data_IF_399041036686
#
_entry.id   IF_399041036686
#
_cell.length_a   1.000
_cell.length_b   1.000
_cell.length_c   1.000
_cell.angle_alpha   90.00
_cell.angle_beta   90.00
_cell.angle_gamma   90.00
#
_symmetry.space_group_name_H-M   'P 1'
#
loop_
_entity.id
_entity.type
_entity.pdbx_description
1 polymer ?
#
# COMPACT_ATOMS: atom_id res chain seq x y z
N UNK A 1 -35.16 23.52 18.88
CA UNK A 1 -33.76 22.87 19.56
C UNK A 1 -32.95 21.75 18.98
N UNK A 2 -31.83 21.89 18.49
CA UNK A 2 -30.68 21.09 18.21
C UNK A 2 -30.38 20.39 19.29
N UNK A 3 -30.62 18.61 19.33
CA UNK A 3 -29.77 18.32 20.07
C UNK A 3 -28.51 18.36 20.44
N UNK A 4 -27.41 18.71 21.15
CA UNK A 4 -26.31 18.17 21.61
C UNK A 4 -25.54 17.08 21.88
N UNK A 5 -25.69 16.20 20.80
CA UNK A 5 -24.75 15.28 20.56
C UNK A 5 -23.66 15.28 21.23
N UNK A 6 -23.34 14.37 22.51
CA UNK A 6 -22.34 14.24 23.51
C UNK A 6 -20.91 13.81 22.91
N UNK A 7 -20.64 14.43 22.27
CA UNK A 7 -18.91 14.04 21.95
C UNK A 7 -18.68 12.78 22.76
N UNK A 8 -19.04 11.50 23.13
CA UNK A 8 -18.08 11.09 23.43
C UNK A 8 -16.60 11.16 22.92
N UNK A 9 -15.37 11.30 23.34
CA UNK A 9 -14.12 11.67 23.10
C UNK A 9 -13.74 9.97 23.10
N UNK A 10 -13.25 10.05 21.75
CA UNK A 10 -11.87 8.95 21.46
C UNK A 10 -11.04 8.45 22.54
N UNK A 11 -11.17 7.34 23.60
CA UNK A 11 -10.56 6.32 23.80
C UNK A 11 -9.20 6.26 23.48
N UNK A 12 -8.20 7.02 24.42
CA UNK A 12 -6.72 6.65 23.83
C UNK A 12 -6.54 4.84 23.63
N UNK A 13 -6.04 4.46 22.37
CA UNK A 13 -5.25 3.32 22.71
C UNK A 13 -4.67 3.07 23.86
N UNK A 14 -4.56 2.08 24.40
CA UNK A 14 -3.60 1.69 25.23
C UNK A 14 -2.56 1.09 24.60
N UNK A 15 -1.08 0.79 24.81
CA UNK A 15 -0.05 0.04 24.32
C UNK A 15 -0.08 -1.32 24.40
N UNK A 16 -0.91 -2.07 25.14
CA UNK A 16 -1.04 -3.52 25.06
C UNK A 16 -2.14 -3.66 23.82
N UNK A 17 -3.12 -2.81 23.71
CA UNK A 17 -4.48 -2.77 22.85
C UNK A 17 -3.99 -2.70 21.00
N UNK A 18 -2.90 -1.85 21.43
CA UNK A 18 -2.22 -1.47 20.26
C UNK A 18 -1.32 -2.59 19.89
N UNK A 19 -0.52 -3.83 20.57
CA UNK A 19 0.46 -4.18 19.96
C UNK A 19 -0.43 -5.58 19.39
N UNK A 20 -1.73 -6.03 20.59
CA UNK A 20 -2.53 -6.66 19.87
C UNK A 20 -3.42 -6.38 18.23
N UNK A 21 -3.64 -5.31 17.77
CA UNK A 21 -4.24 -4.91 16.51
C UNK A 21 -3.04 -5.47 16.09
N UNK A 22 -1.40 -5.10 16.29
CA UNK A 22 -0.34 -5.57 14.99
C UNK A 22 0.11 -7.15 15.20
N UNK A 23 -0.41 -7.60 15.75
CA UNK A 23 -0.09 -9.03 15.90
C UNK A 23 -1.36 -9.86 15.42
N UNK A 24 -2.23 -9.35 15.50
CA UNK A 24 -3.73 -10.06 14.85
C UNK A 24 -3.74 -9.26 13.22
N UNK A 25 -3.38 -8.39 12.82
CA UNK A 25 -2.85 -7.57 11.62
C UNK A 25 -2.27 -8.50 10.43
N UNK A 26 -0.64 -8.72 11.40
CA UNK A 26 0.00 -10.08 10.88
C UNK A 26 -0.61 -11.13 10.47
N UNK A 27 -1.32 -11.95 11.37
CA UNK A 27 -2.09 -13.05 11.29
C UNK A 27 -3.52 -13.12 10.08
N UNK A 28 -4.14 -11.81 10.30
CA UNK A 28 -4.91 -11.52 8.42
C UNK A 28 -4.05 -11.53 7.62
N UNK A 29 -3.25 -11.05 7.48
CA UNK A 29 -2.42 -10.85 6.00
C UNK A 29 -1.65 -12.25 5.57
N UNK A 30 -1.27 -12.95 6.36
CA UNK A 30 -0.89 -14.25 6.52
C UNK A 30 -1.91 -15.06 5.94
N UNK A 31 -2.99 -14.79 6.09
CA UNK A 31 -4.05 -15.88 5.99
C UNK A 31 -4.72 -15.45 4.64
N UNK A 32 -4.41 -14.02 4.18
CA UNK A 32 -4.98 -13.48 3.03
C UNK A 32 -4.20 -14.26 1.83
N UNK A 33 -2.88 -13.90 2.09
CA UNK A 33 -1.80 -14.15 1.16
C UNK A 33 -2.05 -16.15 0.91
N UNK A 34 -2.41 -16.95 1.94
CA UNK A 34 -1.90 -18.27 1.73
C UNK A 34 -3.27 -18.58 1.34
N UNK A 35 -4.70 -18.04 1.26
CA UNK A 35 -5.85 -17.91 0.72
C UNK A 35 -5.56 -18.17 -0.97
N UNK A 36 -4.95 -16.88 -1.53
CA UNK A 36 -4.94 -16.45 -2.78
C UNK A 36 -3.61 -17.72 -3.23
N UNK A 37 -2.77 -18.00 -2.30
CA UNK A 37 -1.97 -19.01 -2.70
C UNK A 37 -2.75 -20.11 -3.25
N UNK A 38 -3.93 -20.44 -2.24
CA UNK A 38 -4.36 -21.79 -2.75
C UNK A 38 -5.27 -21.46 -3.89
N UNK A 39 -5.78 -20.31 -4.03
CA UNK A 39 -6.28 -20.30 -5.29
C UNK A 39 -5.50 -20.26 -6.64
N UNK A 40 -4.38 -19.66 -6.50
CA UNK A 40 -3.32 -20.13 -7.51
C UNK A 40 -3.24 -21.31 -8.01
N UNK A 41 -3.08 -22.16 -7.22
CA UNK A 41 -2.67 -23.67 -7.37
C UNK A 41 -3.74 -24.43 -7.66
N UNK A 42 -5.28 -23.79 -7.32
CA UNK A 42 -5.99 -24.46 -7.93
C UNK A 42 -6.61 -24.20 -9.37
N UNK A 43 -5.96 -22.80 -9.57
CA UNK A 43 -6.75 -22.42 -11.07
C UNK A 43 -5.12 -23.14 -11.83
N UNK A 44 -4.22 -23.32 -11.56
CA UNK A 44 -3.27 -23.86 -12.19
C UNK A 44 -3.34 -25.40 -12.62
N UNK A 45 -3.88 -26.11 -11.21
CA UNK A 45 -4.33 -27.67 -11.30
C UNK A 45 -5.41 -27.32 -12.59
N UNK A 46 -6.09 -27.21 -12.86
CA UNK A 46 -7.43 -26.36 -13.71
C UNK A 46 -7.24 -26.12 -15.00
N UNK A 47 -5.66 -26.25 -15.49
CA UNK A 47 -5.00 -25.18 -16.58
C UNK A 47 -5.80 -24.23 -16.50
N UNK A 48 -6.31 -23.07 -16.46
CA UNK A 48 -6.44 -22.14 -16.07
C UNK A 48 -5.42 -20.91 -16.01
N UNK A 49 -4.54 -20.77 -16.70
CA UNK A 49 -3.72 -20.00 -16.52
C UNK A 49 -3.29 -18.45 -16.56
N UNK A 50 -4.28 -18.05 -17.36
CA UNK A 50 -5.07 -16.93 -17.27
C UNK A 50 -5.60 -16.03 -15.73
N UNK A 51 -6.07 -16.91 -15.38
CA UNK A 51 -6.56 -16.74 -13.80
C UNK A 51 -5.54 -17.10 -12.98
N UNK A 52 -4.81 -18.00 -13.02
CA UNK A 52 -3.65 -18.12 -12.35
C UNK A 52 -2.38 -17.19 -12.20
N UNK A 53 -1.83 -16.37 -13.38
CA UNK A 53 -1.09 -15.47 -13.23
C UNK A 53 -2.03 -13.92 -12.89
N UNK A 54 -3.27 -13.77 -13.10
CA UNK A 54 -4.08 -12.42 -11.94
C UNK A 54 -4.06 -12.75 -10.53
N UNK A 55 -3.99 -14.07 -10.67
CA UNK A 55 -4.25 -14.35 -8.92
C UNK A 55 -2.72 -14.17 -8.01
N UNK A 56 -1.56 -14.76 -9.01
CA UNK A 56 -0.08 -14.88 -8.65
C UNK A 56 -0.20 -12.79 -8.56
N UNK A 57 -0.40 -11.86 -9.57
CA UNK A 57 -0.27 -10.73 -9.15
C UNK A 57 -0.69 -10.21 -7.71
N UNK A 58 -2.15 -10.52 -7.20
CA UNK A 58 -2.58 -9.92 -6.37
C UNK A 58 -1.62 -10.28 -5.44
N UNK A 59 -1.23 -11.96 -5.12
CA UNK A 59 -0.82 -12.26 -4.06
C UNK A 59 0.64 -11.29 -3.90
N UNK A 60 1.39 -11.24 -5.08
CA UNK A 60 2.61 -10.42 -5.19
C UNK A 60 2.28 -9.01 -4.42
N UNK A 61 1.41 -8.30 -4.58
CA UNK A 61 0.77 -7.01 -4.38
C UNK A 61 0.45 -7.34 -2.91
N UNK A 62 -0.29 -8.34 -1.98
CA UNK A 62 -0.71 -9.00 -0.67
C UNK A 62 0.71 -8.54 0.10
N UNK A 63 1.62 -9.46 -0.44
CA UNK A 63 3.01 -9.53 0.12
C UNK A 63 4.19 -8.38 0.38
N UNK A 64 3.90 -7.33 -1.16
CA UNK A 64 4.26 -6.30 -0.73
C UNK A 64 3.68 -5.39 0.42
N UNK A 65 2.27 -5.29 0.75
CA UNK A 65 1.66 -4.88 1.96
C UNK A 65 2.20 -5.18 3.11
N UNK A 66 2.62 -6.56 3.33
CA UNK A 66 2.48 -7.01 4.48
C UNK A 66 4.28 -6.64 5.03
N UNK A 67 4.95 -6.87 3.58
CA UNK A 67 6.66 -6.33 3.61
C UNK A 67 6.15 -5.14 4.30
N UNK A 68 5.81 -4.18 3.71
CA UNK A 68 5.76 -3.02 4.24
C UNK A 68 5.45 -2.32 5.73
N UNK A 69 4.19 -3.37 6.01
CA UNK A 69 3.86 -3.33 7.24
C UNK A 69 4.73 -3.62 8.47
N UNK A 70 5.49 -4.65 7.89
CA UNK A 70 6.13 -5.33 9.19
C UNK A 70 7.18 -3.99 9.19
N UNK A 71 8.00 -3.82 7.82
CA UNK A 71 8.34 -2.87 7.78
C UNK A 71 8.57 -1.40 8.96
N UNK A 72 7.26 -0.58 8.65
CA UNK A 72 6.78 0.39 9.60
C UNK A 72 6.55 -0.35 10.99
N UNK A 73 6.11 -0.84 11.36
CA UNK A 73 6.53 -1.44 12.55
C UNK A 73 7.58 -1.80 13.05
N UNK A 74 8.63 -2.53 12.30
CA UNK A 74 10.27 -2.46 12.48
C UNK A 74 10.76 -0.32 13.23
N UNK A 75 10.18 0.24 12.11
CA UNK A 75 11.11 1.48 12.34
C UNK A 75 10.22 2.04 12.74
N UNK A 76 9.06 2.17 13.59
CA UNK A 76 8.08 2.44 14.75
C UNK A 76 8.14 2.12 16.36
N UNK A 77 9.28 0.46 16.06
CA UNK A 77 8.84 0.10 17.29
C UNK A 77 9.66 0.89 18.56
N UNK A 78 9.54 1.17 19.85
CA UNK A 78 10.21 1.11 20.96
C UNK A 78 10.90 -0.15 20.95
N UNK A 79 12.61 -0.32 20.86
CA UNK A 79 13.20 -1.24 21.05
C UNK A 79 14.29 -0.59 21.93
N UNK A 80 13.86 -1.79 23.33
CA UNK A 80 15.24 -1.86 24.27
C UNK A 80 16.32 -2.26 23.68
N UNK A 81 16.89 -2.96 22.79
CA UNK A 81 17.57 -3.30 22.66
C UNK A 81 18.69 -3.00 21.70
N UNK A 82 18.18 -1.75 21.26
CA UNK A 82 18.73 -0.85 20.61
C UNK A 82 18.92 0.75 20.67
N UNK A 83 19.97 0.95 21.51
CA UNK A 83 19.67 2.42 22.15
C UNK A 83 20.31 3.51 21.05
N UNK A 84 21.10 2.75 19.96
CA UNK A 84 21.56 4.31 19.06
C UNK A 84 20.73 3.99 17.92
N UNK A 85 19.36 3.60 17.70
CA UNK A 85 18.42 3.28 16.39
C UNK A 85 17.65 4.83 17.04
N UNK A 86 18.05 6.16 16.10
CA UNK A 86 17.57 7.17 16.06
C UNK A 86 16.06 6.49 15.87
N UNK A 87 15.55 7.31 16.92
CA UNK A 87 14.28 7.96 17.09
C UNK A 87 13.89 8.24 14.99
N UNK A 88 14.63 8.96 14.74
CA UNK A 88 14.21 9.77 13.03
C UNK A 88 13.94 8.93 12.12
N UNK A 89 14.28 7.01 12.48
CA UNK A 89 13.85 6.24 11.58
C UNK A 89 12.02 6.52 11.13
N UNK A 90 11.40 6.61 11.81
CA UNK A 90 9.93 6.76 11.40
C UNK A 90 9.87 7.33 10.47
N UNK A 91 10.55 8.88 10.14
CA UNK A 91 10.40 10.18 9.32
C UNK A 91 10.29 9.67 7.87
N UNK A 92 11.06 7.95 7.60
CA UNK A 92 10.30 7.83 6.39
C UNK A 92 9.12 6.72 6.05
N UNK A 93 8.54 6.55 7.09
CA UNK A 93 7.38 5.90 6.91
C UNK A 93 6.21 6.81 6.10
N UNK A 94 6.29 8.03 6.28
CA UNK A 94 4.68 8.77 5.47
C UNK A 94 5.43 8.20 3.79
N UNK A 95 6.94 7.94 3.43
CA UNK A 95 6.66 7.29 2.23
C UNK A 95 6.42 5.70 1.82
N UNK A 96 6.43 5.26 2.72
CA UNK A 96 6.10 3.89 2.61
C UNK A 96 4.21 4.15 2.77
N UNK A 97 3.52 4.53 3.37
CA UNK A 97 2.07 5.18 3.49
C UNK A 97 1.85 5.31 2.37
N UNK A 98 2.66 6.37 1.21
CA UNK A 98 2.02 6.56 -0.07
C UNK A 98 2.20 5.13 -0.77
N UNK A 99 3.39 4.55 -0.85
CA UNK A 99 3.21 3.36 -1.92
C UNK A 99 2.08 2.21 -1.50
N UNK A 100 1.60 2.21 0.03
CA UNK A 100 0.45 1.61 0.51
C UNK A 100 -0.78 2.08 0.03
N UNK A 101 -0.78 3.74 0.36
CA UNK A 101 -2.24 4.11 -0.45
C UNK A 101 -1.83 3.83 -2.34
N UNK A 102 -1.35 4.02 -2.89
CA UNK A 102 -0.78 3.85 -4.63
C UNK A 102 -1.49 2.65 -4.80
N UNK A 103 -0.56 1.36 -3.93
CA UNK A 103 -1.24 -0.15 -3.56
C UNK A 103 -2.93 -0.02 -3.71
N UNK A 104 -3.41 0.84 -3.05
CA UNK A 104 -4.86 0.19 -2.61
C UNK A 104 -5.68 0.81 -3.77
N UNK A 105 -4.94 1.95 -4.06
CA UNK A 105 -5.74 2.44 -4.94
C UNK A 105 -6.03 1.64 -6.48
N UNK A 106 -4.53 1.01 -6.85
CA UNK A 106 -4.39 0.08 -8.37
C UNK A 106 -5.33 -1.07 -7.58
N UNK A 107 -5.74 -1.75 -6.64
CA UNK A 107 -6.25 -2.65 -6.26
C UNK A 107 -7.96 -2.44 -6.11
N UNK A 108 -8.47 -1.33 -5.86
CA UNK A 108 -9.67 -1.36 -5.61
C UNK A 108 -10.44 -1.17 -6.77
N UNK A 109 -9.23 -0.33 -8.06
CA UNK A 109 -9.71 0.03 -9.38
C UNK A 109 -9.19 -1.10 -10.11
N UNK A 110 -8.95 -2.55 -9.99
CA UNK A 110 -8.36 -3.21 -10.69
C UNK A 110 -9.81 -4.79 -10.45
N UNK A 111 -10.53 -4.28 -9.20
CA UNK A 111 -11.39 -5.26 -8.76
C UNK A 111 -12.95 -4.59 -9.27
N UNK A 112 -13.32 -3.13 -9.64
CA UNK A 112 -14.15 -3.01 -10.85
C UNK A 112 -14.28 -3.73 -11.99
N UNK A 113 -13.17 -4.17 -12.92
CA UNK A 113 -13.25 -5.31 -13.67
C UNK A 113 -11.49 -5.94 -13.80
N UNK A 114 -11.71 -6.78 -12.93
CA UNK A 114 -10.50 -7.14 -13.02
C UNK A 114 -9.28 -8.05 -14.36
N UNK A 115 -10.50 -8.29 -14.97
CA UNK A 115 -9.97 -9.03 -16.21
C UNK A 115 -9.49 -8.23 -16.96
N UNK A 116 -9.80 -7.21 -17.28
CA UNK A 116 -9.28 -5.90 -18.45
C UNK A 116 -8.34 -5.20 -17.62
N UNK A 117 -8.85 -4.83 -16.46
CA UNK A 117 -7.45 -3.88 -15.54
C UNK A 117 -6.36 -4.73 -14.77
N UNK A 118 -6.25 -5.93 -14.47
CA UNK A 118 -5.12 -6.58 -14.64
C UNK A 118 -4.06 -6.98 -15.45
N UNK A 119 -4.80 -6.90 -16.52
CA UNK A 119 -4.13 -6.86 -18.41
C UNK A 119 -3.41 -5.94 -18.72
N UNK A 120 -4.21 -4.31 -18.31
CA UNK A 120 -4.03 -3.21 -18.54
C UNK A 120 -2.40 -2.86 -17.60
N UNK A 121 -2.63 -3.23 -16.48
CA UNK A 121 -1.37 -2.99 -15.02
C UNK A 121 0.13 -3.63 -15.33
N UNK A 122 -0.21 -4.96 -15.77
CA UNK A 122 0.53 -6.00 -16.19
C UNK A 122 1.43 -5.44 -17.94
N UNK A 123 0.78 -4.95 -18.49
CA UNK A 123 0.81 -4.92 -19.70
C UNK A 123 1.73 -3.03 -19.51
N UNK A 124 1.50 -2.08 -18.89
CA UNK A 124 2.16 -1.13 -18.57
C UNK A 124 3.43 -1.51 -17.93
N UNK A 125 3.50 -2.13 -16.85
CA UNK A 125 4.36 -2.41 -15.91
C UNK A 125 5.31 -3.15 -17.00
N UNK A 126 5.18 -3.79 -18.17
CA UNK A 126 5.87 -4.41 -19.26
C UNK A 126 6.84 -3.12 -19.99
N UNK A 127 5.77 -2.28 -20.23
CA UNK A 127 6.32 -1.27 -20.72
C UNK A 127 7.29 -0.47 -20.36
N UNK A 128 7.28 0.02 -18.77
CA UNK A 128 7.57 0.64 -18.36
C UNK A 128 9.38 -0.31 -17.77
N UNK A 129 9.31 -1.91 -18.10
CA UNK A 129 10.43 -2.46 -17.47
C UNK A 129 11.05 -2.38 -18.86
N UNK A 130 10.88 -2.86 -19.87
CA UNK A 130 11.26 -2.34 -21.55
C UNK A 130 11.91 -0.86 -21.61
N UNK A 131 11.15 -0.03 -21.84
CA UNK A 131 11.70 1.53 -21.56
C UNK A 131 13.10 1.45 -20.54
N UNK A 132 13.05 1.20 -19.58
CA UNK A 132 13.95 1.05 -18.66
C UNK A 132 15.23 0.03 -19.54
N UNK A 133 15.11 -1.01 -19.51
CA UNK A 133 16.14 -1.80 -19.92
C UNK A 133 16.66 -1.24 -21.47
N UNK A 134 15.72 -0.87 -21.83
CA UNK A 134 16.80 0.25 -23.02
C UNK A 134 17.41 1.20 -23.55
N UNK A 135 17.35 2.22 -21.94
CA UNK A 135 17.95 3.30 -21.81
C UNK A 135 18.95 2.47 -20.89
N UNK A 136 19.07 2.02 -19.85
CA UNK A 136 20.51 1.11 -19.48
C UNK A 136 21.46 0.32 -20.28
N UNK A 137 20.67 -0.36 -21.31
CA UNK A 137 21.54 -1.09 -22.04
C UNK A 137 22.18 -0.04 -22.81
N UNK A 138 21.43 1.17 -23.52
CA UNK A 138 22.00 2.58 -24.00
C UNK A 138 23.24 3.12 -23.16
N UNK A 139 23.13 3.01 -22.01
CA UNK A 139 24.04 3.79 -21.05
C UNK A 139 25.37 2.92 -20.58
N UNK A 140 25.00 1.20 -20.76
CA UNK A 140 25.99 0.56 -19.81
C UNK A 140 26.54 -0.85 -20.97
N UNK A 141 26.20 -0.91 -22.05
CA UNK A 141 26.37 -1.65 -23.00
C UNK A 141 28.14 -2.50 -22.85
N UNK A 142 28.68 -1.61 -22.94
CA UNK A 142 29.94 -1.53 -23.42
C UNK A 142 30.95 -2.02 -21.93
N UNK A 143 30.29 -2.26 -20.56
CA UNK A 143 30.14 -2.42 -19.61
C UNK A 143 30.30 -3.91 -19.24
N UNK A 144 31.16 -4.90 -19.14
CA UNK A 144 31.12 -6.21 -19.36
C UNK A 144 30.48 -6.78 -17.75
N UNK A 145 30.63 -6.21 -16.85
CA UNK A 145 29.87 -6.59 -15.42
C UNK A 145 28.14 -6.06 -15.25
N UNK A 146 27.72 -5.58 -16.37
CA UNK A 146 26.03 -5.30 -17.00
C UNK A 146 25.91 -6.47 -17.36
N UNK A 147 26.34 -7.10 -18.52
CA UNK A 147 25.83 -8.46 -19.44
C UNK A 147 25.11 -9.67 -18.67
N UNK A 148 25.55 -9.47 -17.61
CA UNK A 148 24.79 -11.19 -17.22
C UNK A 148 23.47 -10.39 -16.32
N UNK A 149 22.82 -9.21 -16.36
CA UNK A 149 21.83 -8.22 -15.52
C UNK A 149 21.13 -8.02 -17.02
N UNK A 150 21.41 -7.92 -17.81
CA UNK A 150 21.20 -7.42 -19.58
C UNK A 150 20.40 -8.55 -20.00
N UNK A 151 21.11 -9.82 -19.79
CA UNK A 151 20.48 -11.57 -20.13
C UNK A 151 19.38 -11.89 -19.30
N UNK A 152 19.59 -11.38 -17.83
CA UNK A 152 18.55 -11.79 -17.00
C UNK A 152 16.73 -11.11 -17.57
N UNK A 153 16.97 -9.69 -17.61
CA UNK A 153 16.45 -8.71 -17.82
C UNK A 153 15.74 -9.31 -19.29
N UNK A 154 16.36 -9.41 -20.18
CA UNK A 154 15.73 -9.79 -21.59
C UNK A 154 14.91 -11.07 -21.24
N UNK A 155 15.78 -12.47 -20.70
CA UNK A 155 14.90 -12.87 -20.76
C UNK A 155 13.44 -12.77 -19.82
N UNK A 156 13.57 -12.20 -18.47
CA UNK A 156 12.06 -11.92 -18.10
C UNK A 156 11.36 -11.37 -18.84
N UNK A 157 11.93 -10.15 -19.86
CA UNK A 157 11.16 -9.31 -20.76
C UNK A 157 10.21 -10.42 -21.77
N UNK A 158 10.98 -11.24 -22.63
CA UNK A 158 10.68 -12.47 -23.35
C UNK A 158 9.34 -12.75 -22.80
N UNK A 159 9.34 -13.56 -21.87
CA UNK A 159 8.56 -14.50 -21.04
C UNK A 159 7.21 -13.76 -20.65
N UNK A 160 7.80 -11.59 -20.00
CA UNK A 160 6.27 -11.33 -19.74
C UNK A 160 5.84 -11.07 -20.90
N UNK A 161 6.29 -10.96 -22.48
CA UNK A 161 5.52 -10.66 -24.20
C UNK A 161 5.27 -11.74 -24.62
N UNK A 162 5.20 -12.77 -23.69
CA UNK A 162 4.53 -14.24 -24.28
C UNK A 162 3.65 -14.42 -23.50
N UNK A 163 3.26 -14.48 -22.41
CA UNK A 163 2.19 -14.35 -20.97
C UNK A 163 1.11 -13.11 -21.27
N UNK A 164 1.72 -12.18 -21.98
CA UNK A 164 0.97 -10.66 -22.15
C UNK A 164 -0.12 -11.06 -23.40
N UNK A 165 1.10 -11.39 -24.33
CA UNK A 165 0.64 -11.66 -25.47
C UNK A 165 0.99 -10.21 -26.49
N UNK A 166 1.95 -10.00 -26.03
CA UNK A 166 2.95 -8.33 -26.38
C UNK A 166 2.78 -8.30 -27.98
N UNK A 167 2.12 -7.35 -28.89
CA UNK A 167 2.52 -8.21 -30.63
C UNK A 167 3.84 -7.55 -30.76
N UNK A 168 4.06 -7.52 -32.24
CA UNK A 168 5.20 -7.10 -32.43
C UNK A 168 5.30 -5.24 -32.59
N UNK A 169 4.16 -4.97 -32.93
CA UNK A 169 3.92 -4.04 -32.87
C UNK A 169 4.08 -3.18 -31.68
N UNK A 170 3.43 -3.43 -30.64
CA UNK A 170 3.60 -3.23 -29.41
C UNK A 170 5.41 -2.89 -28.85
N UNK A 171 6.08 -3.79 -28.88
CA UNK A 171 7.65 -4.17 -29.11
C UNK A 171 7.93 -2.90 -29.51
N UNK A 172 7.76 -2.97 -31.16
CA UNK A 172 8.26 -1.73 -31.83
C UNK A 172 8.48 -0.41 -31.61
N UNK A 173 7.23 -0.86 -30.78
CA UNK A 173 6.66 1.36 -30.51
C UNK A 173 5.50 0.70 -28.89
N UNK A 174 6.84 0.75 -27.96
CA UNK A 174 5.66 0.93 -26.74
C UNK A 174 5.12 1.97 -26.21
N UNK A 175 5.10 2.85 -26.66
CA UNK A 175 4.40 4.18 -26.43
C UNK A 175 2.80 3.51 -26.95
N UNK A 176 2.40 2.78 -27.99
CA UNK A 176 0.68 2.32 -28.02
C UNK A 176 0.27 1.63 -26.76
N UNK A 177 0.95 0.70 -25.53
CA UNK A 177 0.73 0.86 -24.53
C UNK A 177 0.49 1.78 -23.77
N UNK A 178 -0.58 2.34 -22.83
CA UNK A 178 -1.11 3.31 -21.97
C UNK A 178 -0.03 2.88 -20.58
N UNK A 179 0.37 4.18 -20.23
CA UNK A 179 1.15 3.29 -18.53
C UNK A 179 -0.02 3.55 -17.54
N UNK A 180 -0.08 2.74 -16.91
CA UNK A 180 -0.52 2.86 -15.50
C UNK A 180 -1.12 4.37 -14.91
N UNK A 181 -2.50 4.73 -14.78
CA UNK A 181 -2.40 5.83 -14.61
C UNK A 181 -3.13 5.45 -13.31
N UNK A 182 -2.80 6.77 -12.50
CA UNK A 182 -3.46 6.38 -11.17
C UNK A 182 -5.21 6.74 -11.34
N UNK A 183 -5.91 5.62 -10.25
CA UNK A 183 -7.24 5.79 -10.87
C UNK A 183 -7.86 6.81 -10.73
N UNK A 184 -7.41 7.67 -9.73
CA UNK A 184 -8.39 9.37 -9.35
C UNK A 184 -7.85 10.20 -10.77
N UNK A 185 -6.90 10.03 -11.64
CA UNK A 185 -7.18 10.92 -12.72
C UNK A 185 -8.02 10.45 -14.02
N UNK A 186 -8.17 9.37 -14.17
CA UNK A 186 -9.22 8.81 -14.78
C UNK A 186 -10.17 9.89 -14.56
N UNK A 187 -10.40 11.62 -14.74
CA UNK A 187 -11.81 12.08 -14.36
C UNK A 187 -12.86 11.71 -15.12
N UNK A 188 -12.93 10.95 -16.19
CA UNK A 188 -14.82 10.53 -17.37
C UNK A 188 -14.94 9.83 -17.12
N UNK A 189 -14.16 8.58 -16.22
CA UNK A 189 -14.04 6.98 -15.59
C UNK A 189 -15.75 6.96 -14.29
N UNK A 190 -17.02 6.79 -15.06
CA UNK A 190 -17.79 6.38 -14.11
C UNK A 190 -17.55 4.75 -13.72
N UNK A 191 -17.56 4.78 -12.42
CA UNK A 191 -16.79 3.22 -11.72
C UNK A 191 -17.63 3.46 -10.29
N UNK A 192 -17.86 1.98 -9.85
CA UNK A 192 -18.21 2.22 -8.32
C UNK A 192 -17.62 1.91 -7.27
N UNK A 193 -15.94 2.09 -7.23
CA UNK A 193 -15.32 2.57 -6.85
C UNK A 193 -14.82 4.28 -6.49
N UNK A 194 -15.31 4.76 -7.56
CA UNK A 194 -14.44 6.34 -8.14
C UNK A 194 -14.86 6.82 -6.46
N UNK A 195 -16.19 7.00 -5.95
CA UNK A 195 -16.36 7.91 -4.90
C UNK A 195 -15.51 7.67 -3.36
N UNK A 196 -14.99 6.47 -3.79
CA UNK A 196 -13.92 5.90 -2.46
C UNK A 196 -12.36 6.38 -2.49
N UNK A 197 -11.76 5.97 -4.48
CA UNK A 197 -10.98 6.88 -4.57
C UNK A 197 -10.58 8.11 -4.61
N UNK A 198 -11.61 8.76 -4.71
CA UNK A 198 -11.74 10.11 -4.51
C UNK A 198 -11.38 10.69 -3.36
N UNK A 199 -12.02 9.82 -2.24
CA UNK A 199 -11.92 10.35 -0.67
C UNK A 199 -10.63 10.04 -0.41
N UNK A 200 -10.20 8.65 -0.60
CA UNK A 200 -8.64 8.25 -0.71
C UNK A 200 -7.64 9.48 -1.11
N UNK A 201 -8.11 9.76 -2.16
CA UNK A 201 -7.26 10.86 -2.52
C UNK A 201 -7.33 12.46 -1.65
N UNK A 202 -8.46 12.86 -1.21
CA UNK A 202 -8.20 14.00 -0.78
C UNK A 202 -8.20 13.50 0.78
N UNK A 203 -8.34 12.22 1.11
CA UNK A 203 -8.25 11.94 2.77
C UNK A 203 -6.36 11.82 3.43
N UNK A 204 -5.49 11.25 2.36
CA UNK A 204 -4.12 10.73 3.13
C UNK A 204 -3.31 10.96 1.78
N UNK A 205 -4.06 11.20 0.72
CA UNK A 205 -2.51 11.50 -0.25
C UNK A 205 -1.97 12.71 -0.65
N UNK A 206 -2.37 13.57 -0.18
CA UNK A 206 -1.87 14.89 -0.17
C UNK A 206 -0.94 15.06 1.17
N UNK A 207 -1.56 14.76 2.33
CA UNK A 207 -0.12 14.64 3.45
C UNK A 207 1.03 13.68 3.16
N UNK A 208 0.46 12.65 2.74
CA UNK A 208 1.81 11.87 2.69
C UNK A 208 2.75 12.23 1.25
N UNK A 209 2.15 13.24 0.06
CA UNK A 209 2.62 13.31 -0.71
C UNK A 209 3.82 14.22 -0.70
N UNK A 210 3.52 15.28 0.07
CA UNK A 210 4.60 16.50 0.32
C UNK A 210 5.14 15.82 0.84
N UNK A 211 5.24 15.15 2.33
CA UNK A 211 6.58 14.25 2.77
C UNK A 211 7.42 13.38 1.61
N UNK A 212 6.53 13.27 0.87
CA UNK A 212 7.50 12.15 0.32
C UNK A 212 8.49 12.65 -1.15
N UNK A 213 8.14 13.73 -1.56
CA UNK A 213 8.97 14.41 -2.51
C UNK A 213 9.66 15.59 -1.63
N UNK A 214 9.73 15.62 -1.02
CA UNK A 214 10.66 16.46 -0.15
C UNK A 214 10.83 18.07 -0.35
N UNK A 215 9.44 18.64 -0.54
CA UNK A 215 9.19 19.70 -1.03
C UNK A 215 9.44 20.63 0.24
N UNK A 216 9.66 21.83 0.15
CA UNK A 216 10.27 23.09 1.62
C UNK A 216 9.45 22.79 2.68
N UNK A 217 7.62 22.50 1.98
CA UNK A 217 6.75 22.44 2.97
C UNK A 217 6.93 21.06 4.22
N UNK A 218 7.11 20.09 3.02
CA UNK A 218 7.93 18.34 3.78
C UNK A 218 8.64 18.85 4.95
N UNK A 219 9.77 19.52 4.29
CA UNK A 219 11.32 19.43 5.44
C UNK A 219 10.91 20.62 6.30
N UNK A 220 10.31 21.30 6.43
CA UNK A 220 9.78 22.36 7.21
C UNK A 220 9.04 21.58 8.41
N UNK A 221 7.72 20.61 7.63
CA UNK A 221 7.37 19.64 8.34
C UNK A 221 8.25 18.97 9.66
N UNK A 222 8.98 18.40 9.03
CA UNK A 222 9.89 16.87 9.89
C UNK A 222 11.52 17.84 10.24
N UNK A 223 11.59 18.96 9.78
CA UNK A 223 12.91 19.34 10.58
C UNK A 223 12.75 19.80 12.06
N UNK A 224 11.48 19.72 13.05
CA UNK A 224 11.72 20.01 14.18
C UNK A 224 12.70 18.37 14.94
N UNK A 225 12.04 17.29 14.35
CA UNK A 225 12.65 16.50 14.27
C UNK A 225 14.06 15.96 14.14
N UNK A 226 14.28 16.44 13.26
CA UNK A 226 16.01 16.19 12.54
C UNK A 226 17.30 17.37 13.09
N UNK A 227 16.27 18.47 13.58
CA UNK A 227 17.40 19.43 14.40
C UNK A 227 17.30 19.41 15.59
N UNK A 228 16.26 18.50 16.65
CA UNK A 228 16.62 18.04 17.78
C UNK A 228 17.52 18.07 18.79
N UNK A 229 18.72 17.40 18.08
CA UNK A 229 20.11 17.15 18.64
C UNK A 229 20.50 18.60 18.93
N UNK A 230 20.76 19.18 17.78
CA UNK A 230 21.18 20.74 17.60
C UNK A 230 20.57 21.70 18.65
N UNK A 231 19.08 21.46 18.66
CA UNK A 231 18.44 22.66 19.92
C UNK A 231 18.44 22.49 21.39
N UNK A 232 18.56 21.08 21.64
CA UNK A 232 18.92 20.86 23.01
C UNK A 232 18.03 21.37 24.04
N UNK A 233 18.06 20.93 25.01
CA UNK A 233 17.62 21.42 26.48
C UNK A 233 15.44 20.85 26.58
N UNK A 234 14.87 21.82 27.04
CA UNK A 234 13.83 21.56 27.09
C UNK A 234 12.38 21.25 25.40
N UNK A 235 13.63 21.55 24.80
CA UNK A 235 12.97 21.61 23.50
C UNK A 235 13.17 20.52 22.30
N UNK A 236 14.48 19.85 22.97
CA UNK A 236 15.09 18.38 22.32
C UNK A 236 13.88 17.13 23.44
N UNK A 237 13.74 17.83 24.73
CA UNK A 237 12.60 17.17 25.78
C UNK A 237 10.97 16.57 25.32
N UNK A 238 10.97 17.55 24.75
CA UNK A 238 9.78 18.24 24.12
C UNK A 238 9.83 17.34 22.45
N UNK A 239 10.45 17.11 21.66
CA UNK A 239 10.26 16.45 20.40
C UNK A 239 10.56 14.79 20.39
N UNK A 240 11.40 14.47 21.33
CA UNK A 240 11.41 13.25 21.84
C UNK A 240 10.86 12.75 22.50
N UNK A 241 10.34 13.17 23.75
CA UNK A 241 9.33 12.68 24.85
C UNK A 241 8.11 12.46 24.49
N UNK A 242 7.92 13.57 23.35
CA UNK A 242 6.46 13.47 23.14
C UNK A 242 5.80 13.37 21.74
N UNK A 243 6.64 14.55 21.21
CA UNK A 243 6.37 14.91 19.26
C UNK A 243 6.73 13.39 18.77
N UNK A 244 7.74 12.74 18.74
CA UNK A 244 8.15 11.97 18.06
C UNK A 244 7.30 10.55 18.42
N UNK A 245 7.13 10.01 19.46
CA UNK A 245 6.27 9.09 20.14
C UNK A 245 4.18 9.46 19.24
N UNK A 246 4.14 10.63 19.14
CA UNK A 246 2.64 11.02 18.88
C UNK A 246 2.71 11.00 17.23
N UNK A 247 3.90 11.08 16.67
CA UNK A 247 4.70 11.04 15.05
C UNK A 247 4.58 9.78 14.42
N UNK A 248 5.11 9.26 15.14
CA UNK A 248 5.68 7.03 15.55
C UNK A 248 3.80 6.63 15.24
N UNK A 249 3.46 7.17 16.26
CA UNK A 249 2.09 6.89 16.29
C UNK A 249 1.38 7.06 15.58
N UNK A 250 0.74 7.83 14.92
CA UNK A 250 -0.19 8.07 13.79
C UNK A 250 0.13 7.57 12.21
N UNK A 251 1.14 7.69 12.41
CA UNK A 251 1.94 6.85 10.71
C UNK A 251 2.06 5.43 11.17
N UNK A 252 2.19 4.79 11.96
CA UNK A 252 2.09 3.13 12.25
C UNK A 252 0.35 2.92 12.05
N UNK A 253 -0.73 3.80 12.73
CA UNK A 253 -1.86 3.53 12.65
C UNK A 253 -2.32 3.87 10.78
N UNK A 254 -2.39 5.02 10.22
CA UNK A 254 -2.60 5.07 8.98
C UNK A 254 -1.96 3.48 8.09
N UNK A 255 -0.88 3.13 8.34
CA UNK A 255 0.24 1.91 7.88
C UNK A 255 -0.70 0.74 8.26
N UNK A 256 -1.73 0.85 9.60
CA UNK A 256 -2.57 -0.27 10.15
C UNK A 256 -4.21 -0.22 9.19
N UNK A 257 -4.61 1.11 8.83
CA UNK A 257 -5.45 1.37 8.15
C UNK A 257 -5.81 0.70 6.63
N UNK A 258 -4.26 1.34 6.33
CA UNK A 258 -4.67 0.77 4.89
C UNK A 258 -4.41 -0.23 4.14
N UNK A 259 -3.06 -1.07 5.30
CA UNK A 259 -2.80 -2.82 5.08
C UNK A 259 -3.98 -3.21 5.05
N UNK A 260 -4.97 -2.96 6.12
CA UNK A 260 -6.27 -3.63 6.84
C UNK A 260 -7.39 -3.37 5.49
N UNK A 261 -7.22 -2.43 4.90
CA UNK A 261 -8.38 -2.31 3.42
C UNK A 261 -8.08 -2.89 2.48
N UNK A 262 -6.53 -3.27 2.27
CA UNK A 262 -6.09 -3.74 1.09
C UNK A 262 -6.59 -5.50 1.70
N UNK A 263 -6.19 -5.84 2.80
CA UNK A 263 -6.54 -7.24 3.09
C UNK A 263 -8.58 -7.24 3.32
N UNK A 264 -8.89 -6.36 3.06
CA UNK A 264 -10.74 -6.53 3.02
C UNK A 264 -11.37 -6.55 1.95
N UNK A 265 -10.25 -5.60 1.03
CA UNK A 265 -10.61 -5.64 -0.48
C UNK A 265 -10.71 -7.19 -1.34
N UNK A 266 -9.44 -7.61 -0.64
CA UNK A 266 -9.21 -9.17 -1.15
C UNK A 266 -9.60 -10.00 -0.52
N UNK A 267 -10.47 -10.19 0.70
CA UNK A 267 -11.12 -11.16 1.36
C UNK A 267 -12.52 -10.65 0.58
N UNK A 268 -13.18 -9.43 0.70
CA UNK A 268 -14.63 -9.63 -0.22
C UNK A 268 -14.56 -10.26 -1.81
N UNK A 269 -13.42 -9.56 -2.47
CA UNK A 269 -13.60 -10.04 -3.45
C UNK A 269 -13.55 -11.73 -3.87
N UNK A 270 -12.49 -11.98 -3.43
CA UNK A 270 -12.59 -13.46 -3.04
C UNK A 270 -13.38 -14.61 -2.59
N UNK A 271 -14.07 -13.78 -1.54
CA UNK A 271 -14.49 -14.77 -0.50
C UNK A 271 -13.61 -15.75 0.19
N UNK A 272 -12.39 -15.08 1.13
CA UNK A 272 -11.29 -15.68 1.31
C UNK A 272 -11.94 -16.37 2.73
N UNK A 273 -13.07 -16.03 3.51
CA UNK A 273 -13.52 -16.14 5.06
C UNK A 273 -12.64 -15.60 6.34
N UNK A 274 -12.41 -14.53 5.97
CA UNK A 274 -11.73 -13.55 6.76
C UNK A 274 -12.71 -12.27 7.36
N UNK A 275 -13.32 -12.35 6.89
CA UNK A 275 -14.66 -11.19 7.30
C UNK A 275 -14.43 -11.05 8.83
N UNK A 276 -14.75 -12.22 9.63
CA UNK A 276 -15.18 -12.05 11.09
C UNK A 276 -13.85 -11.10 11.94
N UNK A 277 -13.01 -11.46 11.21
CA UNK A 277 -11.04 -11.14 11.89
C UNK A 277 -10.83 -9.62 11.26
N UNK A 278 -11.27 -9.44 10.10
CA UNK A 278 -11.06 -8.15 9.37
C UNK A 278 -11.99 -7.40 10.31
N UNK A 279 -13.42 -7.85 10.55
CA UNK A 279 -13.84 -6.41 10.87
C UNK A 279 -13.89 -6.30 12.66
N UNK A 280 -13.41 -7.51 13.12
CA UNK A 280 -12.94 -7.55 14.48
C UNK A 280 -12.14 -5.86 14.61
N UNK A 281 -10.76 -5.88 13.65
CA UNK A 281 -9.84 -4.96 13.49
C UNK A 281 -10.08 -3.45 13.50
N UNK A 282 -11.15 -3.72 12.10
CA UNK A 282 -12.14 -2.49 12.10
C UNK A 282 -12.65 -1.86 12.94
N UNK A 283 -13.26 -2.77 13.99
CA UNK A 283 -14.22 -2.24 15.37
C UNK A 283 -13.71 -1.83 16.33
N UNK A 284 -12.33 -2.78 16.60
CA UNK A 284 -11.06 -1.79 17.32
C UNK A 284 -10.47 -0.76 17.05
N UNK A 285 -10.15 -0.41 15.87
CA UNK A 285 -9.41 0.81 15.42
C UNK A 285 -10.44 2.00 15.33
N UNK A 286 -11.62 2.02 14.74
CA UNK A 286 -12.76 2.93 14.63
C UNK A 286 -13.33 3.63 15.99
N UNK A 287 -12.62 2.65 16.78
CA UNK A 287 -13.31 3.49 18.57
C UNK A 287 -12.02 4.27 19.11
N UNK A 288 -11.12 4.23 18.64
CA UNK A 288 -9.69 4.85 18.58
C UNK A 288 -8.83 5.78 17.82
N UNK A 289 -9.56 5.82 16.34
CA UNK A 289 -8.94 6.22 15.56
C UNK A 289 -10.30 7.31 14.44
N UNK A 290 -10.51 8.41 14.67
CA UNK A 290 -11.35 8.99 13.37
C UNK A 290 -11.24 8.48 12.39
N UNK A 291 -10.00 8.80 11.80
CA UNK A 291 -9.77 8.52 10.44
C UNK A 291 -10.11 6.77 10.04
N UNK A 292 -9.77 6.06 11.01
CA UNK A 292 -10.25 4.76 10.42
C UNK A 292 -12.04 4.68 10.35
N UNK A 293 -12.19 5.02 11.60
CA UNK A 293 -13.86 5.73 11.65
C UNK A 293 -14.46 5.76 10.16
N UNK A 294 -14.06 7.06 9.77
CA UNK A 294 -14.43 7.68 8.52
C UNK A 294 -14.25 6.56 7.35
N UNK A 295 -12.80 5.87 7.10
CA UNK A 295 -12.46 4.78 6.41
C UNK A 295 -13.49 4.30 6.15
N UNK A 296 -14.19 3.33 7.26
CA UNK A 296 -15.02 2.19 7.82
C UNK A 296 -16.48 2.77 7.21
N UNK A 297 -17.02 3.70 7.42
CA UNK A 297 -17.97 4.53 6.88
C UNK A 297 -18.26 4.79 5.13
N UNK A 298 -17.12 5.09 4.64
CA UNK A 298 -17.30 5.27 3.28
C UNK A 298 -17.15 3.89 2.63
N UNK A 299 -16.85 2.54 2.96
CA UNK A 299 -16.39 1.80 2.20
C UNK A 299 -16.79 -0.02 2.93
N UNK A 300 -16.18 0.31 4.34
CA UNK A 300 -16.16 -1.27 4.59
C UNK A 300 -17.21 -1.89 5.82
N UNK A 301 -18.19 -0.64 5.97
CA UNK A 301 -19.26 -0.63 6.92
C UNK A 301 -19.94 -2.14 5.87
N UNK A 302 -20.38 -2.01 4.41
CA UNK A 302 -20.98 -2.47 3.98
C UNK A 302 -20.79 -3.37 2.67
N UNK A 303 -19.35 -3.49 2.75
CA UNK A 303 -18.30 -3.94 1.72
C UNK A 303 -18.30 -5.34 1.26
N UNK A 304 -18.86 -6.24 2.51
CA UNK A 304 -19.35 -7.57 2.53
C UNK A 304 -20.59 -8.01 2.46
N UNK A 305 -21.33 -7.17 2.55
CA UNK A 305 -23.07 -6.73 2.26
C UNK A 305 -23.24 -6.89 0.67
N UNK A 306 -22.50 -6.51 -0.09
CA UNK A 306 -22.70 -6.77 -1.79
C UNK A 306 -22.79 -7.92 -2.21
N UNK A 307 -23.63 -9.06 -1.92
CA UNK A 307 -24.13 -10.37 -2.36
C UNK A 307 -24.20 -9.96 -4.38
N UNK A 308 -23.27 -9.65 -4.82
CA UNK A 308 -23.13 -10.65 -6.21
C UNK A 308 -22.74 -11.97 -6.48
#
# INVERSE_FOLDING_TARGET
MPSKKKNRGLKPLTRFDFGLILERMDGALINVERDLQRLVKRAEAMKDLKSARKLALLMVLVRFAANSFMSVRYLCADTPEDPKRKPNFALVVPAINRQLLDLLFSIVYMFDDINARSDMYERAGWREAYEQYQKEKTAFSRDPEWLPYFENVKSFLLNMEQALQITKNERDNPKTIPYWKHPFELKDEQTASRPFLRYLNNWLYHDTSAQTHLSCGGLIMISPFLLADLVGGQDQELVEGRAMPQYRYLHITRTVIVTLAIASEMDAYFRLRNEEKLKYIWNVLTEHSEEAKEMWQHRYEHLWDTKK
#
